data_IF_871080246763
#
_entry.id   IF_871080246763
#
_cell.length_a   1.000
_cell.length_b   1.000
_cell.length_c   1.000
_cell.angle_alpha   90.00
_cell.angle_beta   90.00
_cell.angle_gamma   90.00
#
_symmetry.space_group_name_H-M   'P 1'
#
loop_
_entity.id
_entity.type
_entity.pdbx_description
1 polymer ?
#
# COMPACT_ATOMS: atom_id res chain seq x y z
N UNK A 1 16.78 -12.75 -36.21
CA UNK A 1 17.05 -12.26 -35.17
C UNK A 1 15.78 -12.83 -34.23
N UNK A 2 15.88 -13.00 -33.09
CA UNK A 2 14.61 -13.38 -32.28
C UNK A 2 13.85 -12.52 -31.50
N UNK A 3 12.51 -12.11 -31.65
CA UNK A 3 12.21 -11.29 -30.75
C UNK A 3 11.67 -11.39 -29.31
N UNK A 4 11.19 -10.31 -29.07
CA UNK A 4 11.15 -10.52 -27.15
C UNK A 4 9.80 -11.04 -26.93
N UNK A 5 8.86 -11.24 -28.06
CA UNK A 5 7.59 -12.07 -27.44
C UNK A 5 8.20 -13.30 -27.67
N UNK A 6 8.74 -14.08 -28.57
CA UNK A 6 9.33 -15.35 -28.51
C UNK A 6 10.26 -15.94 -27.49
N UNK A 7 10.89 -15.00 -27.07
CA UNK A 7 11.80 -14.89 -25.57
C UNK A 7 10.69 -15.27 -24.74
N UNK A 8 10.10 -14.32 -24.10
CA UNK A 8 8.34 -14.60 -23.73
C UNK A 8 7.87 -16.03 -23.41
N UNK A 9 7.43 -16.39 -24.82
CA UNK A 9 6.77 -17.60 -24.75
C UNK A 9 7.75 -18.64 -24.54
N UNK A 10 8.56 -18.85 -24.87
CA UNK A 10 10.00 -19.76 -24.63
C UNK A 10 10.07 -20.29 -23.03
N UNK A 11 10.06 -18.98 -22.15
CA UNK A 11 9.97 -18.50 -20.67
C UNK A 11 8.89 -19.33 -20.08
N UNK A 12 7.77 -19.33 -20.82
CA UNK A 12 6.33 -19.51 -20.46
C UNK A 12 6.30 -21.15 -20.76
N UNK A 13 6.44 -21.55 -21.77
CA UNK A 13 6.83 -22.72 -22.11
C UNK A 13 7.38 -23.94 -20.68
N UNK A 14 8.46 -23.34 -20.20
CA UNK A 14 9.52 -23.89 -19.58
C UNK A 14 9.74 -22.73 -18.12
N UNK A 15 8.23 -22.57 -17.80
CA UNK A 15 8.40 -21.51 -16.21
C UNK A 15 8.82 -22.56 -15.25
N UNK A 16 8.94 -23.59 -15.03
CA UNK A 16 8.99 -24.46 -13.64
C UNK A 16 10.60 -24.34 -13.76
N UNK A 17 11.70 -24.59 -15.02
CA UNK A 17 12.69 -24.32 -15.18
C UNK A 17 13.45 -22.45 -14.39
N UNK A 18 12.84 -21.35 -15.04
CA UNK A 18 12.61 -20.37 -15.09
C UNK A 18 12.42 -19.87 -13.23
N UNK A 19 11.43 -20.75 -12.79
CA UNK A 19 11.52 -20.45 -10.87
C UNK A 19 12.23 -21.00 -10.55
N UNK A 20 12.54 -21.92 -10.54
CA UNK A 20 13.77 -22.96 -10.28
C UNK A 20 14.90 -22.16 -10.01
N UNK A 21 15.77 -21.71 -11.43
CA UNK A 21 16.52 -20.54 -11.07
C UNK A 21 16.32 -19.32 -10.62
N UNK A 22 14.99 -18.93 -10.48
CA UNK A 22 15.24 -18.17 -9.51
C UNK A 22 14.72 -18.31 -8.03
N UNK A 23 15.31 -19.71 -7.79
CA UNK A 23 15.59 -20.18 -6.89
C UNK A 23 14.07 -20.13 -5.59
N UNK A 24 13.04 -19.76 -6.29
CA UNK A 24 11.67 -19.60 -5.86
C UNK A 24 11.01 -21.26 -4.86
N UNK A 25 10.48 -21.00 -3.44
CA UNK A 25 10.06 -22.20 -3.48
C UNK A 25 8.38 -21.58 -3.74
N UNK A 26 7.61 -22.53 -4.59
CA UNK A 26 5.97 -22.39 -5.26
C UNK A 26 5.34 -23.57 -5.53
N UNK A 27 4.14 -23.50 -5.39
CA UNK A 27 3.25 -24.25 -5.70
C UNK A 27 2.40 -24.11 -7.12
N UNK A 28 2.26 -24.82 -7.47
CA UNK A 28 1.51 -24.56 -8.91
C UNK A 28 0.05 -25.32 -8.82
N UNK A 29 -1.71 -24.36 -8.67
CA UNK A 29 -2.56 -24.75 -8.54
C UNK A 29 -3.48 -24.30 -10.03
N UNK A 30 -4.12 -25.00 -10.50
CA UNK A 30 -4.02 -24.54 -12.10
C UNK A 30 -2.95 -24.33 -12.61
N UNK A 31 -3.94 -22.80 -12.96
CA UNK A 31 -3.17 -22.06 -14.53
C UNK A 31 -2.72 -21.00 -13.38
N UNK A 32 -2.03 -21.17 -11.84
CA UNK A 32 -1.33 -19.97 -11.10
C UNK A 32 -0.55 -20.38 -10.12
N UNK A 33 1.15 -19.77 -10.52
CA UNK A 33 2.01 -20.15 -9.34
C UNK A 33 1.79 -19.34 -8.32
N UNK A 34 1.68 -20.02 -7.09
CA UNK A 34 1.75 -19.18 -5.70
C UNK A 34 2.95 -19.29 -5.01
N UNK A 35 3.55 -18.41 -4.41
CA UNK A 35 4.64 -18.01 -3.57
C UNK A 35 5.18 -17.39 -2.34
N UNK A 36 5.63 -17.52 -1.54
CA UNK A 36 6.29 -15.99 -1.10
C UNK A 36 6.96 -14.99 -2.18
N UNK A 37 6.62 -13.40 -1.33
CA UNK A 37 7.32 -12.62 -2.72
C UNK A 37 8.58 -13.00 -2.33
N UNK A 38 9.52 -13.60 -3.96
CA UNK A 38 10.87 -13.41 -3.83
C UNK A 38 11.29 -12.08 -3.91
N UNK A 39 10.62 -11.15 -3.81
CA UNK A 39 11.42 -9.53 -4.23
C UNK A 39 11.46 -9.18 -2.76
N UNK A 40 11.14 -9.56 -2.01
CA UNK A 40 11.41 -8.75 -0.63
C UNK A 40 11.28 -9.32 0.47
N UNK A 41 11.48 -9.55 1.24
CA UNK A 41 12.16 -10.15 2.86
C UNK A 41 10.60 -9.96 4.38
N UNK A 42 10.25 -11.19 4.27
CA UNK A 42 9.85 -10.92 5.77
C UNK A 42 8.26 -11.16 5.25
N UNK A 43 7.66 -12.28 4.69
CA UNK A 43 6.30 -12.28 4.28
C UNK A 43 6.35 -14.35 4.45
N UNK A 44 5.80 -14.48 5.33
CA UNK A 44 5.25 -16.16 5.67
C UNK A 44 3.97 -16.41 5.15
N UNK A 45 3.60 -15.61 4.35
CA UNK A 45 2.84 -15.87 3.52
C UNK A 45 3.06 -16.32 2.25
N UNK A 46 2.33 -18.05 1.93
CA UNK A 46 2.90 -18.59 0.29
C UNK A 46 1.76 -18.11 -0.33
N UNK A 47 0.99 -17.27 -0.17
CA UNK A 47 0.25 -16.34 -1.22
C UNK A 47 0.45 -15.13 -1.06
N UNK A 48 1.08 -14.76 -0.85
CA UNK A 48 1.87 -13.35 -0.86
C UNK A 48 2.00 -13.04 -2.69
N UNK A 49 2.89 -14.10 -3.41
CA UNK A 49 2.83 -13.77 -4.96
C UNK A 49 2.15 -14.39 -5.34
N UNK A 50 1.55 -14.05 -6.91
CA UNK A 50 0.81 -15.11 -7.72
C UNK A 50 1.58 -14.34 -8.82
N UNK A 51 1.31 -15.81 -9.96
CA UNK A 51 1.65 -15.45 -11.51
C UNK A 51 0.73 -16.43 -12.00
N UNK A 52 -0.32 -15.50 -13.05
CA UNK A 52 -0.91 -16.30 -14.03
C UNK A 52 -0.19 -16.60 -15.01
N UNK A 53 -0.28 -18.28 -15.37
CA UNK A 53 -0.03 -18.81 -16.83
C UNK A 53 -0.35 -18.53 -17.68
N UNK A 54 -1.57 -18.14 -17.79
CA UNK A 54 -2.63 -17.52 -18.81
C UNK A 54 -2.19 -16.98 -19.07
N UNK A 55 -2.19 -15.46 -17.90
CA UNK A 55 -2.35 -13.90 -18.65
C UNK A 55 -0.99 -13.50 -18.94
N UNK A 56 0.09 -14.64 -18.35
CA UNK A 56 1.54 -14.09 -18.14
C UNK A 56 2.03 -12.92 -17.45
N UNK A 57 1.57 -12.37 -16.48
CA UNK A 57 1.93 -11.22 -15.46
C UNK A 57 1.14 -12.03 -13.98
N UNK A 58 2.61 -11.35 -13.70
CA UNK A 58 2.98 -11.87 -11.90
C UNK A 58 1.78 -10.38 -10.97
N UNK A 59 1.44 -10.49 -9.75
CA UNK A 59 1.67 -10.01 -9.05
C UNK A 59 2.15 -10.03 -6.96
N UNK A 60 2.53 -9.00 -6.89
CA UNK A 60 2.95 -8.65 -4.54
C UNK A 60 1.53 -8.22 -4.45
N UNK A 61 0.78 -9.44 -3.57
CA UNK A 61 -0.10 -8.76 -2.82
C UNK A 61 0.07 -7.99 -1.83
N UNK A 62 1.07 -8.07 -1.32
CA UNK A 62 1.49 -7.73 0.07
C UNK A 62 2.42 -6.01 0.12
N UNK A 63 2.76 -5.76 -1.00
CA UNK A 63 3.87 -4.87 -1.34
C UNK A 63 3.83 -4.13 -2.77
N UNK A 64 3.07 -4.47 -3.68
CA UNK A 64 3.25 -4.35 -5.23
C UNK A 64 4.26 -4.18 -5.91
N UNK A 65 4.86 -5.16 -5.35
CA UNK A 65 6.52 -5.06 -6.43
C UNK A 65 6.28 -5.11 -7.58
N UNK A 66 5.82 -5.21 -8.21
CA UNK A 66 5.02 -5.23 -9.78
C UNK A 66 4.70 -3.76 -9.89
N UNK A 67 4.77 -3.12 -9.64
CA UNK A 67 4.60 -1.33 -10.00
C UNK A 67 6.14 -1.06 -10.08
N UNK A 68 7.29 -1.47 -9.69
CA UNK A 68 8.58 -0.89 -9.79
C UNK A 68 9.19 -1.93 -10.78
N UNK A 69 9.42 -2.86 -10.65
CA UNK A 69 9.94 -3.68 -11.77
C UNK A 69 8.68 -4.24 -13.01
N UNK A 70 8.04 -4.31 -12.64
CA UNK A 70 7.04 -4.54 -14.23
C UNK A 70 6.07 -5.97 -13.90
N UNK A 71 5.04 -6.32 -14.57
CA UNK A 71 4.03 -6.78 -14.18
C UNK A 71 4.28 -8.39 -14.93
N UNK A 72 5.84 -8.52 -16.22
CA UNK A 72 5.66 -9.78 -16.53
C UNK A 72 6.47 -10.16 -15.90
N UNK A 73 7.13 -10.99 -16.97
CA UNK A 73 8.20 -12.32 -16.87
C UNK A 73 9.60 -11.42 -16.45
N UNK A 74 9.85 -10.49 -17.69
CA UNK A 74 11.08 -9.74 -17.11
C UNK A 74 11.48 -9.16 -16.07
N UNK A 75 9.98 -8.61 -15.85
CA UNK A 75 9.77 -7.60 -14.20
C UNK A 75 10.01 -8.74 -12.94
N UNK A 76 9.61 -9.57 -13.38
CA UNK A 76 9.75 -10.34 -11.93
C UNK A 76 11.34 -11.12 -11.80
N UNK A 77 11.92 -11.68 -13.11
CA UNK A 77 13.31 -11.85 -13.41
C UNK A 77 14.18 -10.74 -12.62
N UNK A 78 14.00 -9.18 -13.20
CA UNK A 78 14.51 -8.04 -12.33
C UNK A 78 14.35 -7.80 -11.17
N UNK A 79 13.30 -8.13 -10.61
CA UNK A 79 12.90 -7.43 -9.16
C UNK A 79 14.05 -8.58 -8.27
N UNK A 80 13.53 -10.13 -8.62
CA UNK A 80 14.38 -10.81 -8.29
C UNK A 80 15.83 -10.89 -8.07
N UNK A 81 16.59 -10.93 -9.23
CA UNK A 81 17.76 -10.30 -9.14
C UNK A 81 18.55 -8.94 -8.57
N UNK A 82 17.80 -7.85 -8.68
CA UNK A 82 17.62 -6.97 -8.36
C UNK A 82 17.65 -7.17 -6.19
N UNK A 83 17.17 -7.78 -5.86
CA UNK A 83 17.09 -8.08 -4.66
C UNK A 83 18.50 -8.83 -4.10
N UNK A 84 18.96 -9.83 -5.54
CA UNK A 84 19.75 -10.91 -4.93
C UNK A 84 21.20 -9.97 -5.11
N UNK A 85 21.27 -9.27 -5.94
CA UNK A 85 22.71 -8.79 -5.67
C UNK A 85 22.93 -7.11 -5.55
N UNK A 86 21.87 -6.92 -4.89
CA UNK A 86 21.48 -5.50 -3.50
C UNK A 86 21.31 -4.44 -4.84
N UNK A 87 21.32 -4.49 -5.83
CA UNK A 87 21.21 -3.40 -6.87
C UNK A 87 20.01 -3.65 -7.99
N UNK A 88 20.04 -1.97 -8.94
CA UNK A 88 19.00 -2.44 -9.52
C UNK A 88 19.47 -3.35 -10.98
N UNK A 89 18.85 -4.04 -11.29
CA UNK A 89 19.07 -5.06 -12.40
C UNK A 89 18.76 -4.68 -13.73
N UNK A 90 18.84 -3.53 -14.39
CA UNK A 90 17.50 -3.12 -15.24
C UNK A 90 17.16 -4.37 -16.24
N UNK A 91 16.50 -3.56 -17.19
CA UNK A 91 16.15 -4.75 -18.22
C UNK A 91 17.03 -5.43 -19.27
N UNK A 92 18.26 -4.77 -19.18
CA UNK A 92 19.25 -5.37 -20.23
C UNK A 92 20.13 -6.89 -19.24
N UNK A 93 19.82 -6.48 -18.09
CA UNK A 93 20.30 -7.87 -17.22
C UNK A 93 19.26 -9.01 -17.24
N UNK A 94 18.13 -8.82 -16.81
CA UNK A 94 16.92 -9.41 -16.87
C UNK A 94 16.64 -10.40 -18.20
N UNK A 95 16.80 -9.35 -19.50
CA UNK A 95 16.77 -10.10 -20.64
C UNK A 95 18.70 -11.18 -20.90
N UNK A 96 19.48 -10.79 -20.45
CA UNK A 96 21.15 -11.47 -20.67
C UNK A 96 21.11 -12.76 -19.77
N UNK A 97 20.40 -12.37 -18.60
CA UNK A 97 20.00 -14.00 -17.68
C UNK A 97 18.96 -14.58 -18.86
N UNK A 98 17.44 -14.01 -18.68
CA UNK A 98 16.91 -14.98 -19.49
C UNK A 98 17.29 -15.67 -20.76
N UNK A 99 17.94 -15.06 -21.26
CA UNK A 99 18.81 -15.76 -22.74
C UNK A 99 19.89 -17.01 -22.15
N UNK A 100 20.95 -16.87 -20.99
CA UNK A 100 20.86 -17.10 -20.46
C UNK A 100 20.30 -19.03 -20.31
N UNK A 101 19.63 -18.80 -19.31
CA UNK A 101 18.58 -20.02 -19.20
C UNK A 101 18.42 -20.52 -20.39
N UNK A 102 17.77 -20.09 -21.31
CA UNK A 102 17.44 -20.33 -22.58
C UNK A 102 18.50 -21.26 -24.05
N UNK A 103 19.65 -20.48 -23.22
CA UNK A 103 20.85 -21.11 -24.27
C UNK A 103 20.40 -20.24 -25.62
N UNK A 104 20.48 -19.31 -25.66
CA UNK A 104 19.97 -18.15 -26.72
C UNK A 104 21.05 -16.74 -26.48
N UNK A 105 22.06 -16.80 -27.81
CA UNK A 105 22.90 -15.91 -27.50
C UNK A 105 22.29 -14.63 -27.36
N UNK A 106 22.30 -13.56 -26.61
CA UNK A 106 21.51 -12.38 -26.07
C UNK A 106 22.00 -11.18 -27.17
N UNK A 107 23.17 -11.48 -27.93
CA UNK A 107 23.58 -10.35 -29.39
C UNK A 107 22.56 -10.29 -30.82
N UNK A 108 21.65 -11.87 -30.79
CA UNK A 108 20.84 -11.93 -31.91
C UNK A 108 19.47 -11.60 -30.86
N UNK A 109 18.89 -11.04 -30.26
CA UNK A 109 17.83 -10.15 -29.91
C UNK A 109 17.93 -9.05 -29.95
N UNK A 110 16.63 -8.96 -30.96
CA UNK A 110 16.21 -7.27 -31.50
C UNK A 110 15.62 -6.99 -30.42
N UNK A 111 15.69 -5.84 -29.68
CA UNK A 111 15.58 -4.69 -28.59
C UNK A 111 15.02 -3.73 -29.04
N UNK A 112 13.62 -3.42 -29.70
CA UNK A 112 13.48 -2.23 -30.47
C UNK A 112 13.67 -1.11 -28.92
N UNK A 113 14.63 -0.34 -29.33
CA UNK A 113 14.92 0.63 -28.37
C UNK A 113 13.48 1.83 -28.83
N UNK A 114 12.38 1.47 -27.37
CA UNK A 114 11.98 2.32 -27.13
C UNK A 114 12.84 3.38 -26.01
N UNK A 115 13.04 4.57 -26.45
CA UNK A 115 13.39 5.68 -25.97
C UNK A 115 12.92 5.81 -24.44
N UNK A 116 13.58 5.66 -23.75
CA UNK A 116 12.70 6.15 -22.47
C UNK A 116 12.46 7.85 -22.60
N UNK A 117 11.13 7.97 -22.14
CA UNK A 117 11.30 9.05 -22.47
C UNK A 117 11.56 9.94 -21.14
N UNK A 118 12.00 11.37 -21.31
CA UNK A 118 12.77 12.11 -20.60
C UNK A 118 12.09 12.11 -19.21
N UNK A 119 12.78 12.80 -17.87
CA UNK A 119 12.13 12.96 -16.47
C UNK A 119 10.96 13.86 -16.59
N UNK A 120 11.01 14.55 -17.58
CA UNK A 120 9.77 15.95 -17.90
C UNK A 120 9.08 15.33 -18.68
N UNK A 121 8.95 14.11 -19.56
CA UNK A 121 8.29 13.52 -20.18
C UNK A 121 7.46 12.36 -19.29
N UNK A 122 8.06 11.39 -18.34
CA UNK A 122 7.35 10.82 -17.39
C UNK A 122 6.57 12.06 -16.06
N UNK A 123 6.82 13.14 -16.14
CA UNK A 123 6.32 14.03 -15.20
C UNK A 123 5.15 14.56 -15.70
N UNK A 124 5.45 14.57 -16.80
CA UNK A 124 4.41 15.41 -17.89
C UNK A 124 3.21 13.96 -17.71
N UNK A 125 3.32 12.77 -18.26
CA UNK A 125 2.44 12.01 -18.14
C UNK A 125 2.06 11.71 -16.79
N UNK A 126 2.63 11.79 -16.04
CA UNK A 126 2.01 11.11 -14.21
C UNK A 126 1.12 12.64 -14.11
N UNK A 127 1.31 13.82 -14.47
CA UNK A 127 0.29 14.71 -14.54
C UNK A 127 -1.16 14.78 -15.24
N UNK A 128 -0.64 14.11 -17.19
CA UNK A 128 -1.80 13.91 -17.67
C UNK A 128 -2.57 12.66 -17.87
N UNK A 129 -1.95 11.79 -16.84
CA UNK A 129 -2.88 10.20 -16.56
C UNK A 129 -4.11 10.92 -15.49
N UNK A 130 -3.44 11.72 -14.82
CA UNK A 130 -4.91 12.47 -13.68
C UNK A 130 -5.98 12.94 -14.52
N UNK A 131 -5.89 13.32 -16.26
CA UNK A 131 -6.93 13.80 -17.09
C UNK A 131 -7.73 12.60 -17.35
N UNK A 132 -7.39 11.62 -17.13
CA UNK A 132 -8.13 10.21 -17.57
C UNK A 132 -8.73 9.91 -16.26
N UNK A 133 -9.98 10.51 -16.03
CA UNK A 133 -10.65 10.05 -15.15
C UNK A 133 -11.31 8.51 -15.62
N UNK A 134 -11.01 7.80 -15.58
CA UNK A 134 -11.50 6.46 -15.00
C UNK A 134 -12.50 6.80 -13.95
N UNK A 135 -13.77 6.77 -14.55
CA UNK A 135 -14.78 6.70 -13.75
C UNK A 135 -14.50 5.70 -12.93
N UNK A 136 -13.95 5.63 -11.46
CA UNK A 136 -13.77 4.19 -10.35
C UNK A 136 -15.08 4.27 -9.90
N UNK A 137 -15.88 3.69 -10.80
CA UNK A 137 -16.89 2.62 -10.56
C UNK A 137 -16.32 2.21 -8.89
N UNK A 138 -16.41 2.73 -8.15
CA UNK A 138 -16.76 2.08 -6.92
C UNK A 138 -17.79 2.04 -6.25
N UNK A 139 -18.29 0.49 -6.19
CA UNK A 139 -19.58 0.19 -5.92
C UNK A 139 -19.93 0.72 -4.53
N UNK A 140 -20.57 1.46 -3.84
CA UNK A 140 -21.07 1.37 -3.10
C UNK A 140 -21.56 0.06 -2.12
N UNK A 141 -21.02 0.16 -0.97
CA UNK A 141 -21.22 -1.26 -0.35
C UNK A 141 -22.30 -1.15 0.52
N UNK A 142 -23.47 -2.40 -1.02
CA UNK A 142 -24.55 -2.35 -0.04
C UNK A 142 -25.14 -3.07 0.91
N UNK A 143 -23.81 -3.25 2.06
CA UNK A 143 -23.48 -4.15 3.25
C UNK A 143 -23.52 -2.99 4.13
N UNK A 144 -24.71 -3.13 5.21
CA UNK A 144 -24.65 -2.62 6.59
C UNK A 144 -24.89 -3.23 7.52
N UNK A 145 -24.05 -3.11 8.48
CA UNK A 145 -24.00 -3.76 9.69
C UNK A 145 -24.58 -3.42 11.02
N UNK A 146 -25.65 -4.12 11.75
CA UNK A 146 -26.09 -3.52 12.89
C UNK A 146 -24.89 -3.43 13.96
N UNK A 147 -24.55 -2.36 14.61
CA UNK A 147 -23.36 -2.01 15.11
C UNK A 147 -23.96 -1.26 16.46
N UNK A 148 -23.36 -1.55 17.81
CA UNK A 148 -23.27 -0.92 18.45
C UNK A 148 -22.05 0.25 18.80
N UNK A 149 -22.82 1.63 18.52
CA UNK A 149 -22.12 2.72 18.83
C UNK A 149 -22.05 3.32 20.02
N UNK A 150 -20.99 3.94 20.78
CA UNK A 150 -19.43 3.41 20.24
C UNK A 150 -19.05 2.63 20.47
N UNK A 151 -17.99 1.76 19.57
CA UNK A 151 -16.87 0.52 19.97
C UNK A 151 -16.66 0.56 21.63
N UNK A 152 -17.29 -0.54 22.01
CA UNK A 152 -16.54 -0.87 23.82
C UNK A 152 -15.49 -1.45 23.42
N UNK A 153 -15.04 -2.41 22.18
CA UNK A 153 -13.79 -2.08 22.40
C UNK A 153 -12.44 -1.50 22.23
N UNK A 154 -12.81 -0.34 21.45
CA UNK A 154 -11.86 0.81 21.25
C UNK A 154 -11.77 1.85 22.59
N UNK A 155 -13.04 1.87 23.24
CA UNK A 155 -13.07 2.68 24.30
C UNK A 155 -12.59 2.22 25.53
N UNK A 156 -12.59 0.61 25.86
CA UNK A 156 -11.70 0.07 26.47
C UNK A 156 -9.99 0.03 26.11
N UNK A 157 -9.64 0.05 25.12
CA UNK A 157 -8.48 0.87 24.46
C UNK A 157 -7.82 1.90 25.26
N UNK A 158 -8.42 3.34 25.12
CA UNK A 158 -8.47 4.21 25.91
C UNK A 158 -8.95 5.18 24.63
N UNK A 159 -9.53 5.10 23.92
CA UNK A 159 -9.96 6.24 22.46
C UNK A 159 -10.96 6.63 23.04
N UNK A 160 -11.29 8.07 22.92
CA UNK A 160 -12.34 8.88 23.70
C UNK A 160 -14.01 8.56 22.43
N UNK A 161 -15.20 8.37 23.28
CA UNK A 161 -16.28 8.14 22.78
C UNK A 161 -16.41 8.94 21.05
N UNK A 162 -16.01 10.31 21.78
CA UNK A 162 -17.04 11.10 20.86
C UNK A 162 -15.94 10.68 20.03
N UNK A 163 -14.80 10.67 19.71
CA UNK A 163 -14.03 10.31 18.73
C UNK A 163 -14.39 9.20 18.09
N UNK A 164 -14.47 8.23 18.52
CA UNK A 164 -15.43 6.98 17.95
C UNK A 164 -17.04 7.15 17.13
N UNK A 165 -17.64 8.28 17.68
CA UNK A 165 -18.71 8.56 17.02
C UNK A 165 -18.30 9.06 15.83
N UNK A 166 -17.77 10.11 15.90
CA UNK A 166 -17.31 10.90 14.78
C UNK A 166 -16.45 10.16 13.72
N UNK A 167 -15.98 9.27 13.70
CA UNK A 167 -15.51 8.49 12.81
C UNK A 167 -16.21 7.25 12.79
N UNK A 168 -17.76 7.09 13.35
CA UNK A 168 -18.61 6.14 13.18
C UNK A 168 -18.34 4.45 13.49
N UNK A 169 -17.34 4.72 14.67
CA UNK A 169 -16.75 3.26 15.07
C UNK A 169 -16.97 2.55 16.04
N UNK A 170 -18.27 1.06 15.73
CA UNK A 170 -19.00 0.05 16.44
C UNK A 170 -18.59 -0.91 16.34
N UNK A 171 -19.33 -1.68 17.38
CA UNK A 171 -18.92 -3.11 17.62
C UNK A 171 -19.96 -4.06 16.18
N UNK A 172 -19.83 -4.66 15.76
CA UNK A 172 -20.58 -5.67 15.06
C UNK A 172 -21.54 -6.77 15.69
N UNK A 173 -23.10 -6.84 15.99
CA UNK A 173 -24.08 -7.23 16.65
C UNK A 173 -24.40 -8.30 15.75
N UNK A 174 -24.17 -8.77 14.39
CA UNK A 174 -24.67 -9.77 13.13
C UNK A 174 -24.19 -10.94 13.73
N UNK A 175 -24.57 -11.61 13.92
CA UNK A 175 -24.11 -13.14 14.62
C UNK A 175 -23.50 -13.69 13.19
N UNK A 176 -24.88 -13.82 12.40
CA UNK A 176 -24.27 -14.51 11.05
C UNK A 176 -23.35 -13.91 10.08
N UNK A 177 -22.98 -12.46 10.70
CA UNK A 177 -21.53 -11.90 9.44
C UNK A 177 -20.31 -12.94 9.95
N UNK A 178 -19.62 -12.67 8.99
CA UNK A 178 -17.94 -12.57 8.65
C UNK A 178 -17.51 -11.68 10.46
N UNK A 179 -18.25 -10.49 9.87
CA UNK A 179 -17.73 -9.21 10.87
C UNK A 179 -18.24 -9.38 12.02
N UNK A 180 -19.13 -10.34 12.85
CA UNK A 180 -19.42 -10.70 14.14
C UNK A 180 -17.76 -10.53 15.65
N UNK A 181 -18.24 -9.83 16.31
CA UNK A 181 -17.32 -9.92 17.30
C UNK A 181 -15.88 -9.31 16.57
N UNK A 182 -16.13 -8.00 15.94
CA UNK A 182 -15.31 -7.80 15.43
C UNK A 182 -15.88 -5.93 15.28
N UNK A 183 -14.76 -4.48 15.81
CA UNK A 183 -14.74 -3.21 16.20
C UNK A 183 -14.98 -2.83 14.37
N UNK A 184 -15.97 -2.54 13.69
CA UNK A 184 -15.95 -1.84 12.43
C UNK A 184 -15.39 -0.17 12.23
N UNK A 185 -14.97 -0.41 11.54
CA UNK A 185 -14.29 1.26 10.74
C UNK A 185 -14.84 1.07 9.51
N UNK A 186 -15.64 2.44 9.27
CA UNK A 186 -16.32 2.68 7.94
C UNK A 186 -15.10 2.93 6.66
N UNK A 187 -15.08 2.59 5.80
CA UNK A 187 -13.66 3.73 4.56
C UNK A 187 -14.96 4.09 3.54
N UNK A 188 -14.45 5.54 3.82
CA UNK A 188 -15.34 6.68 2.53
C UNK A 188 -14.83 6.18 1.58
N UNK A 189 -15.57 6.95 0.75
CA UNK A 189 -15.23 7.21 -0.82
C UNK A 189 -14.16 8.85 -0.32
N UNK A 190 -13.46 9.44 -1.33
CA UNK A 190 -12.50 10.34 -1.04
C UNK A 190 -13.09 11.75 -1.28
N UNK A 191 -14.38 11.90 -1.75
CA UNK A 191 -15.40 13.06 -1.45
C UNK A 191 -16.50 12.71 -0.36
N UNK A 192 -16.18 11.40 0.02
CA UNK A 192 -17.04 11.12 1.44
C UNK A 192 -18.60 11.04 1.46
N UNK A 193 -18.97 11.07 -0.05
CA UNK A 193 -20.31 10.88 -0.29
C UNK A 193 -20.95 9.65 -0.26
N UNK A 194 -19.83 8.60 -0.45
CA UNK A 194 -20.39 6.72 0.07
C UNK A 194 -19.58 6.20 0.86
N UNK A 195 -19.97 5.18 1.51
CA UNK A 195 -18.87 4.24 2.14
C UNK A 195 -18.80 2.90 1.28
N UNK A 196 -17.30 2.86 0.82
CA UNK A 196 -17.01 2.24 -0.15
C UNK A 196 -16.32 0.70 0.75
N UNK A 197 -16.33 0.69 1.98
CA UNK A 197 -15.58 -0.46 2.63
C UNK A 197 -16.28 -0.58 4.07
N UNK A 198 -15.40 -1.57 4.56
CA UNK A 198 -15.15 -1.64 6.04
C UNK A 198 -14.13 -2.43 6.20
N UNK A 199 -13.32 -2.01 7.46
CA UNK A 199 -12.46 -2.67 8.08
C UNK A 199 -13.27 -3.32 9.79
N UNK A 200 -12.95 -4.35 9.62
CA UNK A 200 -13.33 -5.47 10.89
C UNK A 200 -11.97 -5.65 11.95
N UNK A 201 -11.71 -4.96 12.97
CA UNK A 201 -10.57 -5.41 13.77
C UNK A 201 -11.37 -6.38 14.96
N UNK A 202 -10.61 -7.44 15.02
CA UNK A 202 -11.02 -8.66 16.12
C UNK A 202 -11.61 -7.93 17.25
N UNK A 203 -12.25 -8.28 18.41
CA UNK A 203 -11.99 -7.80 19.77
C UNK A 203 -11.70 -9.05 20.35
N UNK A 204 -11.35 -10.36 19.69
CA UNK A 204 -11.11 -11.39 20.37
C UNK A 204 -9.68 -11.64 20.17
N UNK A 205 -8.63 -12.43 20.81
CA UNK A 205 -7.81 -12.46 20.16
C UNK A 205 -7.00 -14.24 20.03
N UNK A 206 -7.86 -14.90 19.67
CA UNK A 206 -8.03 -15.85 19.29
C UNK A 206 -8.97 -16.01 17.78
N UNK A 207 -9.30 -14.99 17.27
CA UNK A 207 -9.93 -14.91 15.90
C UNK A 207 -9.10 -14.29 15.21
N UNK A 208 -9.04 -14.89 14.17
CA UNK A 208 -7.95 -14.85 12.67
C UNK A 208 -8.51 -14.39 11.59
N UNK A 209 -8.86 -13.43 10.48
CA UNK A 209 -7.65 -12.71 10.85
C UNK A 209 -7.79 -11.36 11.77
N UNK A 210 -6.92 -10.85 12.54
CA UNK A 210 -6.76 -9.54 13.16
C UNK A 210 -7.55 -8.53 12.72
N UNK A 211 -7.23 -8.36 11.30
CA UNK A 211 -8.03 -7.35 10.78
C UNK A 211 -8.56 -8.08 9.05
N UNK A 212 -10.06 -7.70 9.46
CA UNK A 212 -10.16 -8.55 7.98
C UNK A 212 -11.68 -7.11 7.17
N UNK A 213 -11.23 -6.89 6.06
CA UNK A 213 -11.63 -5.75 4.27
C UNK A 213 -13.35 -7.02 4.23
N UNK A 214 -13.94 -5.92 4.22
CA UNK A 214 -15.13 -6.03 3.16
C UNK A 214 -14.68 -6.61 1.85
N UNK A 215 -15.27 -8.00 1.72
CA UNK A 215 -14.73 -8.09 -0.06
C UNK A 215 -15.08 -7.26 -1.24
N UNK A 216 -14.00 -7.37 -1.83
CA UNK A 216 -14.10 -6.72 -2.76
C UNK A 216 -13.38 -4.83 -2.76
N UNK A 217 -13.16 -4.83 -1.54
CA UNK A 217 -12.62 -3.60 -1.51
C UNK A 217 -11.18 -3.54 -1.64
N UNK A 218 -10.27 -2.61 -2.79
CA UNK A 218 -8.97 -2.71 -2.74
C UNK A 218 -7.79 -1.64 -1.93
N UNK A 219 -7.82 -1.61 -0.56
CA UNK A 219 -7.45 -0.65 -0.21
C UNK A 219 -6.50 -0.04 -0.07
N UNK A 220 -5.81 -0.27 -1.18
CA UNK A 220 -4.49 0.71 -1.68
C UNK A 220 -5.15 1.40 -2.29
N UNK A 221 -6.63 1.71 -2.97
CA UNK A 221 -7.12 2.57 -3.67
C UNK A 221 -7.28 4.45 -2.83
N UNK A 222 -7.65 4.05 -1.42
CA UNK A 222 -7.89 4.67 -0.44
C UNK A 222 -6.68 5.13 0.54
N UNK A 223 -6.89 6.29 0.95
CA UNK A 223 -5.83 7.06 2.27
C UNK A 223 -7.49 7.29 3.17
N UNK A 224 -7.31 6.12 4.46
CA UNK A 224 -8.57 6.48 5.41
C UNK A 224 -8.42 8.23 6.14
N UNK A 225 -9.24 8.46 6.82
CA UNK A 225 -9.89 10.01 6.99
C UNK A 225 -9.56 11.42 5.76
N UNK A 226 -9.69 10.59 4.52
CA UNK A 226 -9.22 11.78 3.54
C UNK A 226 -9.85 13.37 3.40
N UNK A 227 -11.46 12.11 3.16
CA UNK A 227 -12.78 13.03 2.72
C UNK A 227 -12.84 14.55 3.59
N UNK A 228 -12.32 14.04 5.22
CA UNK A 228 -12.84 14.76 6.04
C UNK A 228 -11.25 15.59 6.72
N UNK A 229 -10.19 15.03 6.25
CA UNK A 229 -8.39 15.75 6.41
C UNK A 229 -8.07 16.57 5.76
N UNK A 230 -8.50 16.17 4.00
CA UNK A 230 -7.95 17.10 2.86
C UNK A 230 -8.22 18.97 2.80
N UNK A 231 -9.40 19.07 3.62
CA UNK A 231 -9.56 20.80 3.74
C UNK A 231 -8.57 21.12 4.66
N UNK A 232 -8.22 20.77 5.91
CA UNK A 232 -7.98 21.06 6.95
C UNK A 232 -6.27 21.27 6.53
N UNK A 233 -5.71 20.15 5.65
CA UNK A 233 -4.66 19.96 5.08
C UNK A 233 -4.18 20.79 4.11
N UNK A 234 -5.15 21.23 3.18
CA UNK A 234 -5.02 22.64 2.27
C UNK A 234 -5.00 24.02 3.27
N UNK A 235 -5.83 24.07 4.37
CA UNK A 235 -5.73 25.13 5.18
C UNK A 235 -4.59 25.43 5.38
N UNK A 236 -3.61 24.78 5.83
CA UNK A 236 -2.53 24.73 6.42
C UNK A 236 -1.07 23.63 5.66
N UNK A 237 -1.31 23.65 4.44
CA UNK A 237 -0.68 22.94 3.44
C UNK A 237 0.66 21.98 4.36
N UNK A 238 -0.37 21.16 4.93
CA UNK A 238 0.35 20.10 5.43
C UNK A 238 -0.63 18.60 5.24
N UNK A 239 -0.30 17.81 5.41
CA UNK A 239 -0.84 15.96 5.55
C UNK A 239 -0.19 15.54 6.18
N UNK A 240 -1.05 14.90 7.64
CA UNK A 240 -0.22 14.16 8.58
C UNK A 240 -0.19 12.51 7.69
N UNK A 241 0.38 11.72 7.73
CA UNK A 241 0.64 10.43 7.21
C UNK A 241 0.66 9.36 8.41
N UNK A 242 0.05 8.54 8.69
CA UNK A 242 -0.13 6.98 9.53
C UNK A 242 -0.40 6.31 9.00
N UNK A 243 -0.09 4.81 9.81
CA UNK A 243 -0.12 3.31 9.50
C UNK A 243 -1.38 2.91 9.59
N UNK A 244 -1.96 3.04 10.89
CA UNK A 244 -3.44 2.73 11.10
C UNK A 244 -4.61 3.53 11.57
N UNK A 245 -5.27 3.54 11.96
CA UNK A 245 -6.76 4.02 11.90
C UNK A 245 -6.75 4.58 13.18
N UNK A 246 -6.38 4.30 14.57
CA UNK A 246 -6.00 4.64 15.48
C UNK A 246 -5.58 5.43 15.79
N UNK A 247 -4.08 5.59 14.81
CA UNK A 247 -3.26 6.80 14.85
C UNK A 247 -3.78 8.15 14.42
N UNK A 248 -4.69 8.07 13.69
CA UNK A 248 -5.42 9.03 12.93
C UNK A 248 -6.60 10.03 13.95
N UNK A 249 -6.90 8.48 15.15
CA UNK A 249 -8.23 8.82 16.08
C UNK A 249 -7.44 9.64 16.91
N UNK A 250 -5.50 9.18 17.57
CA UNK A 250 -5.16 9.88 18.28
C UNK A 250 -4.89 11.36 18.09
N UNK A 251 -4.23 11.42 17.19
CA UNK A 251 -4.51 12.76 16.05
C UNK A 251 -5.34 13.95 16.68
N UNK A 252 -6.72 13.40 16.00
CA UNK A 252 -7.61 13.94 16.15
C UNK A 252 -8.38 14.61 17.31
N UNK A 253 -7.78 13.25 18.66
CA UNK A 253 -8.05 13.89 19.73
C UNK A 253 -7.09 14.71 20.44
N UNK A 254 -6.22 14.85 20.26
CA UNK A 254 -5.21 16.10 20.18
C UNK A 254 -4.77 17.39 19.31
N UNK A 255 -6.01 17.02 18.79
CA UNK A 255 -6.15 18.51 17.32
C UNK A 255 -5.55 18.59 16.43
N UNK A 256 -5.36 17.40 15.66
CA UNK A 256 -4.76 17.18 14.49
C UNK A 256 -5.99 16.58 13.51
N UNK A 257 -6.56 17.53 12.82
CA UNK A 257 -7.52 17.25 11.58
C UNK A 257 -7.20 16.21 10.41
N UNK A 258 -6.06 17.15 9.80
CA UNK A 258 -5.20 17.07 8.47
C UNK A 258 -4.47 15.73 8.24
N UNK A 259 -5.11 14.67 9.34
CA UNK A 259 -3.89 13.09 9.45
C UNK A 259 -5.28 12.05 8.58
N UNK A 260 -3.95 11.22 8.00
CA UNK A 260 -4.81 9.89 6.99
C UNK A 260 -4.13 8.67 7.18
N UNK A 261 -4.54 7.58 7.06
CA UNK A 261 -3.70 6.77 7.04
C UNK A 261 -3.65 5.73 5.67
N UNK A 262 -2.55 5.11 6.03
CA UNK A 262 -2.26 4.09 4.21
C UNK A 262 -2.77 2.80 4.59
N UNK A 263 -3.54 1.96 5.71
CA UNK A 263 -3.73 0.80 5.64
C UNK A 263 -2.38 -0.20 5.80
N UNK A 264 -1.51 0.42 6.37
CA UNK A 264 -0.52 -0.43 6.09
C UNK A 264 0.33 0.23 5.71
N UNK A 265 1.92 -0.77 5.82
CA UNK A 265 3.45 0.35 5.93
C UNK A 265 3.83 0.95 4.53
N UNK A 266 3.86 0.33 3.80
CA UNK A 266 3.95 1.63 3.02
C UNK A 266 2.63 2.16 1.49
N UNK A 267 2.97 3.16 1.41
CA UNK A 267 1.91 4.05 -0.01
C UNK A 267 2.21 3.17 -1.29
N UNK A 268 1.18 2.46 -1.53
CA UNK A 268 0.61 2.40 -2.59
C UNK A 268 0.92 3.71 -3.96
N UNK A 269 0.95 3.15 -5.19
CA UNK A 269 0.89 4.06 -6.40
C UNK A 269 -0.39 5.07 -6.39
N UNK A 270 -1.51 4.67 -6.03
CA UNK A 270 -2.65 4.96 -6.70
C UNK A 270 -2.81 5.95 -4.72
N UNK A 271 -2.13 5.87 -3.50
CA UNK A 271 -2.17 6.66 -2.55
C UNK A 271 -0.96 7.57 -2.87
N UNK A 272 -0.27 7.67 -3.16
CA UNK A 272 0.57 8.68 -3.76
C UNK A 272 0.16 9.74 -4.94
N UNK A 273 -0.32 9.28 -5.50
CA UNK A 273 -1.10 9.91 -6.75
C UNK A 273 -1.97 10.97 -5.84
N UNK A 274 -2.83 10.66 -4.85
CA UNK A 274 -3.34 11.03 -4.13
C UNK A 274 -3.11 12.31 -3.13
N UNK A 275 -1.89 12.14 -2.49
CA UNK A 275 -1.04 12.43 -1.81
C UNK A 275 -0.27 14.16 -3.02
N UNK A 276 -0.06 13.57 -3.93
CA UNK A 276 0.28 13.97 -5.00
C UNK A 276 -0.46 15.18 -5.69
N UNK A 277 -1.68 14.62 -5.68
CA UNK A 277 -3.04 15.45 -5.89
C UNK A 277 -3.43 16.88 -4.86
N UNK A 278 -3.05 16.24 -3.35
CA UNK A 278 -3.73 17.15 -2.32
C UNK A 278 -3.34 18.61 -2.52
N UNK A 279 -2.43 19.13 -2.72
CA UNK A 279 -2.06 20.01 -3.17
C UNK A 279 -1.38 20.43 -1.68
N UNK A 280 -0.85 20.44 -1.08
CA UNK A 280 0.10 20.27 0.45
C UNK A 280 1.41 20.73 0.10
N UNK A 281 2.07 21.40 0.89
CA UNK A 281 3.72 21.33 0.56
C UNK A 281 4.81 20.89 1.23
N UNK A 282 3.67 20.14 2.58
CA UNK A 282 4.24 19.42 3.77
C UNK A 282 4.11 18.21 4.10
N UNK A 283 4.27 17.52 4.17
CA UNK A 283 3.93 15.84 5.13
C UNK A 283 4.50 15.40 6.09
N UNK A 284 4.30 15.39 7.37
CA UNK A 284 4.40 14.66 8.13
C UNK A 284 4.55 13.44 8.25
N UNK A 285 5.00 12.32 8.53
CA UNK A 285 5.18 10.82 8.66
C UNK A 285 5.56 10.29 9.66
N UNK A 286 4.39 10.12 10.11
CA UNK A 286 4.32 9.20 11.41
C UNK A 286 3.89 7.33 11.20
N UNK A 287 5.28 7.01 10.85
CA UNK A 287 5.13 5.40 10.94
C UNK A 287 5.15 5.00 12.16
N UNK A 288 5.44 3.69 12.85
CA UNK A 288 5.76 2.50 13.19
C UNK A 288 7.33 2.78 13.68
N UNK A 289 7.54 2.80 14.95
CA UNK A 289 8.71 2.69 15.90
C UNK A 289 9.60 1.04 15.53
N UNK A 290 9.08 0.89 14.58
CA UNK A 290 9.91 -0.74 14.54
C UNK A 290 10.80 -0.42 13.28
N UNK A 291 11.33 -1.49 13.01
CA UNK A 291 12.00 -1.81 11.77
C UNK A 291 11.31 -1.67 10.36
N UNK A 292 9.62 -1.89 9.86
CA UNK A 292 9.46 -1.80 8.99
C UNK A 292 8.75 -0.16 9.00
N UNK A 293 8.28 0.58 9.81
CA UNK A 293 8.60 1.74 10.27
C UNK A 293 9.49 2.54 9.40
N UNK A 294 10.81 2.10 9.97
CA UNK A 294 11.95 2.95 9.69
C UNK A 294 12.15 2.70 7.70
N UNK A 295 11.55 1.18 7.37
CA UNK A 295 12.02 0.93 6.16
C UNK A 295 10.62 2.15 5.04
N UNK A 296 9.78 2.18 5.79
CA UNK A 296 8.48 2.86 5.06
C UNK A 296 8.63 4.43 5.19
N UNK A 297 9.40 5.11 6.26
CA UNK A 297 10.41 6.35 5.99
C UNK A 297 11.31 6.57 4.97
N UNK A 298 12.47 5.69 4.67
CA UNK A 298 13.18 5.85 3.91
C UNK A 298 12.97 5.63 2.27
N UNK A 299 11.36 4.80 2.29
CA UNK A 299 10.94 4.92 0.76
C UNK A 299 10.18 5.83 0.62
N UNK A 300 9.40 6.75 1.44
CA UNK A 300 8.50 8.24 1.56
C UNK A 300 9.38 9.00 1.61
N UNK A 301 10.67 9.26 1.84
CA UNK A 301 11.52 10.33 1.84
C UNK A 301 12.29 9.98 0.50
N UNK A 302 12.51 9.32 0.07
CA UNK A 302 12.74 8.79 -1.66
C UNK A 302 12.22 9.31 -2.56
N UNK A 303 10.92 8.88 -2.35
CA UNK A 303 9.51 9.45 -3.69
C UNK A 303 9.31 10.57 -3.13
N UNK A 304 9.30 11.25 -2.13
CA UNK A 304 8.61 12.92 -1.73
C UNK A 304 10.00 13.79 -1.60
N UNK A 305 10.64 13.47 -1.46
CA UNK A 305 11.58 14.05 -0.75
C UNK A 305 12.08 15.86 -2.08
N UNK A 306 11.66 15.25 -3.23
CA UNK A 306 11.73 16.58 -4.18
C UNK A 306 10.72 17.80 -4.42
N UNK A 307 9.49 16.72 -3.78
CA UNK A 307 7.98 17.92 -3.85
C UNK A 307 7.70 18.14 -2.74
N UNK A 308 7.87 17.42 -1.41
CA UNK A 308 7.25 18.11 -0.37
C UNK A 308 8.40 18.33 1.00
N UNK A 309 8.06 19.09 1.93
CA UNK A 309 9.18 19.24 2.83
C UNK A 309 8.32 18.52 3.91
N UNK A 310 9.69 17.35 4.45
CA UNK A 310 8.95 16.24 5.08
C UNK A 310 9.28 16.42 6.65
N UNK A 311 8.54 16.17 7.24
CA UNK A 311 8.80 16.29 9.17
C UNK A 311 8.84 14.54 9.43
N UNK A 312 9.68 14.09 10.14
CA UNK A 312 9.59 13.35 10.75
C UNK A 312 10.07 12.91 12.51
N UNK A 313 9.19 13.74 12.90
CA UNK A 313 8.59 13.62 14.48
C UNK A 313 9.62 12.21 15.00
N UNK A 314 10.26 12.20 16.38
CA UNK A 314 10.51 11.35 17.39
C UNK A 314 9.37 10.86 18.10
N UNK A 315 8.90 9.69 17.65
CA UNK A 315 7.93 9.20 19.04
C UNK A 315 8.75 8.76 20.03
N UNK A 316 7.73 8.94 21.34
CA UNK A 316 8.19 8.20 22.66
C UNK A 316 7.42 6.62 22.74
N UNK A 317 6.47 6.64 22.08
CA UNK A 317 6.05 5.00 21.92
C UNK A 317 6.33 4.15 20.72
N UNK A 318 5.63 3.02 20.48
CA UNK A 318 5.65 2.28 19.56
C UNK A 318 5.01 2.84 18.47
N UNK A 319 3.94 3.55 18.57
CA UNK A 319 2.97 3.76 17.46
C UNK A 319 2.47 5.33 18.02
N UNK A 320 1.41 6.35 17.48
CA UNK A 320 0.51 7.11 17.79
C UNK A 320 -0.17 6.81 18.45
N UNK A 321 -0.98 5.67 18.28
CA UNK A 321 -2.24 4.98 18.65
C UNK A 321 -1.79 4.51 20.42
N UNK A 322 -0.91 4.18 20.34
CA UNK A 322 -0.19 3.53 21.92
C UNK A 322 0.01 4.73 22.85
N UNK A 323 -0.03 6.11 22.03
CA UNK A 323 -0.12 7.44 22.64
C UNK A 323 -1.19 8.29 23.17
N UNK A 324 -1.33 8.77 24.40
CA UNK A 324 -2.06 9.88 24.72
C UNK A 324 -2.48 11.20 24.08
N UNK A 325 -3.69 11.88 23.91
CA UNK A 325 -3.58 13.37 23.41
C UNK A 325 -2.43 14.09 23.62
N UNK A 326 -2.69 14.28 25.08
CA UNK A 326 -1.61 15.01 26.09
C UNK A 326 -0.37 14.68 25.09
N UNK A 327 0.52 13.57 25.76
CA UNK A 327 1.32 13.06 24.90
C UNK A 327 1.91 13.21 23.71
N UNK A 328 0.69 13.35 22.92
CA UNK A 328 1.05 14.14 21.19
C UNK A 328 1.27 15.21 21.32
N UNK A 329 0.48 16.49 22.25
CA UNK A 329 0.73 17.52 22.28
C UNK A 329 1.74 18.23 22.66
N UNK A 330 2.21 17.25 23.73
CA UNK A 330 3.53 17.63 24.57
C UNK A 330 4.60 17.37 23.89
N UNK A 331 4.88 16.19 23.00
CA UNK A 331 5.83 15.90 22.25
C UNK A 331 5.77 15.93 20.63
N UNK A 332 4.77 15.26 20.06
CA UNK A 332 4.94 15.18 18.60
C UNK A 332 4.84 16.62 18.08
N UNK A 333 3.62 17.50 18.63
CA UNK A 333 3.29 19.01 17.98
C UNK A 333 4.44 19.94 18.08
N UNK A 334 5.25 19.80 18.92
CA UNK A 334 6.21 20.81 19.17
C UNK A 334 7.28 20.86 18.23
N UNK A 335 7.27 19.41 17.78
CA UNK A 335 8.63 19.34 16.57
C UNK A 335 7.78 19.65 15.18
N UNK A 336 6.93 20.13 15.10
CA UNK A 336 6.00 20.41 13.89
C UNK A 336 5.08 21.17 13.77
N UNK A 337 5.14 22.74 14.15
CA UNK A 337 4.62 23.51 14.35
C UNK A 337 4.16 24.05 13.33
N UNK A 338 2.88 24.64 13.10
CA UNK A 338 2.96 25.37 11.70
C UNK A 338 2.58 24.36 10.53
N UNK A 339 1.88 23.14 11.36
CA UNK A 339 1.65 22.07 10.39
C UNK A 339 0.34 21.83 10.73
N UNK A 340 -0.64 21.68 11.56
CA UNK A 340 -1.66 21.68 11.72
C UNK A 340 -2.75 22.50 12.78
#
# INVERSE_FOLDING_TARGET
MMDLKKIKKLLFKDIELVLSNLEMDYEIVGDNVFSTCPIHEGSDNKRAFSLSLEKQVWRCWTRDCQNEHGSDIFGLIRGVLSQRENKDVGFKGALRWACKILNIDSKTVDVEKKEEPSDFVKMVNLFSSTKQKQKDSFNEVKERYNLLHPSEYFTTRGFNEQTLLYFEVGDCLDKDSPMYQRAIIPIHSDNGSSVVGYIGRSTKDYRTPKFLFTKGINKSNFLYNYHRAINKAKDVSCLFITEGQGDVWKLYEAGVENAVSIFGKDLSARQSEKVLASGVTKLVILTDNDQAGRESKIQIQRRFSRMFKLYFPKMTRKDIGDMTASGIRDTILPQVRGTY
#
